data_IF_558107992065
#
_entry.id   IF_558107992065
#
_cell.length_a   1.000
_cell.length_b   1.000
_cell.length_c   1.000
_cell.angle_alpha   90.00
_cell.angle_beta   90.00
_cell.angle_gamma   90.00
#
_symmetry.space_group_name_H-M   'P 1'
#
loop_
_entity.id
_entity.type
_entity.pdbx_description
1 polymer ?
#
# COMPACT_ATOMS: atom_id res chain seq x y z
N UNK A 1 -32.36 -6.97 -9.62
CA UNK A 1 -31.14 -7.62 -9.87
C UNK A 1 -30.30 -7.98 -8.37
N UNK A 2 -30.11 -9.18 -8.73
CA UNK A 2 -29.27 -9.23 -7.20
C UNK A 2 -28.02 -8.84 -6.89
N UNK A 3 -27.54 -8.22 -6.27
CA UNK A 3 -26.22 -7.04 -6.39
C UNK A 3 -24.98 -8.41 -6.39
N UNK A 4 -23.79 -8.28 -6.93
CA UNK A 4 -22.51 -9.00 -6.97
C UNK A 4 -22.28 -8.32 -5.50
N UNK A 5 -21.76 -9.47 -4.34
CA UNK A 5 -21.60 -9.16 -2.88
C UNK A 5 -19.98 -8.77 -3.09
N UNK A 6 -18.98 -9.42 -3.34
CA UNK A 6 -18.07 -9.76 -3.00
C UNK A 6 -17.16 -8.90 -3.81
N UNK A 7 -17.02 -8.66 -5.59
CA UNK A 7 -16.60 -7.57 -6.55
C UNK A 7 -16.65 -6.23 -5.98
N UNK A 8 -18.00 -6.15 -5.15
CA UNK A 8 -18.30 -4.80 -5.06
C UNK A 8 -17.82 -4.18 -3.46
N UNK A 9 -16.67 -5.51 -3.07
CA UNK A 9 -16.20 -5.31 -1.52
C UNK A 9 -14.49 -4.25 -2.39
N UNK A 10 -14.32 -4.62 -3.64
CA UNK A 10 -13.13 -4.35 -3.53
C UNK A 10 -13.30 -2.57 -4.72
N UNK A 11 -14.06 -2.65 -5.50
CA UNK A 11 -14.58 -1.26 -5.86
C UNK A 11 -15.69 -0.35 -4.95
N UNK A 12 -14.81 0.54 -4.47
CA UNK A 12 -15.32 1.49 -3.99
C UNK A 12 -16.62 2.12 -4.54
N UNK A 13 -15.90 2.43 -5.87
CA UNK A 13 -16.57 3.62 -6.75
C UNK A 13 -17.40 2.42 -7.69
N UNK A 14 -18.90 2.81 -8.20
CA UNK A 14 -19.34 2.57 -9.28
C UNK A 14 -18.67 3.08 -10.61
N UNK A 15 -17.89 3.47 -10.50
CA UNK A 15 -16.91 4.11 -11.76
C UNK A 15 -15.72 2.75 -11.95
N UNK A 16 -15.35 2.46 -11.19
CA UNK A 16 -14.40 1.16 -11.04
C UNK A 16 -14.81 0.15 -11.45
N UNK A 17 -16.10 -0.31 -10.69
CA UNK A 17 -16.27 -1.52 -11.61
C UNK A 17 -17.02 -1.55 -12.68
N UNK A 18 -17.39 -0.55 -13.07
CA UNK A 18 -18.09 -0.43 -14.91
C UNK A 18 -16.52 -0.49 -15.60
N UNK A 19 -15.34 -0.13 -15.10
CA UNK A 19 -13.84 -0.25 -16.23
C UNK A 19 -13.61 -1.02 -16.02
N UNK A 20 -13.49 -1.97 -14.66
CA UNK A 20 -13.31 -3.45 -14.83
C UNK A 20 -14.18 -4.54 -15.79
N UNK A 21 -15.84 -3.97 -15.37
CA UNK A 21 -16.15 -5.39 -16.57
C UNK A 21 -16.27 -5.00 -18.14
N UNK A 22 -15.92 -3.33 -18.78
CA UNK A 22 -15.70 -2.58 -19.76
C UNK A 22 -14.26 -3.76 -20.52
N UNK A 23 -13.26 -3.72 -19.14
CA UNK A 23 -12.20 -4.27 -19.57
C UNK A 23 -12.20 -5.76 -19.95
N UNK A 24 -13.10 -6.53 -19.35
CA UNK A 24 -12.99 -8.41 -19.59
C UNK A 24 -13.91 -7.88 -20.82
N UNK A 25 -14.51 -7.49 -21.09
CA UNK A 25 -15.40 -7.56 -22.30
C UNK A 25 -14.47 -7.14 -23.51
N UNK A 26 -13.49 -6.23 -23.61
CA UNK A 26 -12.54 -5.66 -24.24
C UNK A 26 -11.56 -7.09 -24.47
N UNK A 27 -11.00 -7.76 -23.65
CA UNK A 27 -9.74 -8.90 -23.39
C UNK A 27 -11.01 -9.91 -24.01
N UNK A 28 -12.19 -10.35 -23.99
CA UNK A 28 -12.71 -11.49 -24.27
C UNK A 28 -13.15 -12.61 -23.59
N UNK A 29 -12.95 -11.64 -21.82
CA UNK A 29 -12.72 -12.40 -20.54
C UNK A 29 -14.56 -12.29 -19.85
N UNK A 30 -15.53 -12.27 -20.83
CA UNK A 30 -16.65 -12.05 -20.41
C UNK A 30 -17.06 -13.65 -19.10
N UNK A 31 -17.98 -12.82 -18.70
CA UNK A 31 -19.01 -14.08 -17.43
C UNK A 31 -19.36 -14.91 -18.34
N UNK A 32 -19.02 -16.53 -17.86
CA UNK A 32 -20.06 -17.21 -18.21
C UNK A 32 -21.05 -17.70 -17.52
N UNK A 33 -22.45 -18.20 -18.24
CA UNK A 33 -23.22 -18.06 -17.86
C UNK A 33 -23.76 -19.84 -16.83
N UNK A 34 -22.69 -20.90 -17.44
CA UNK A 34 -22.77 -22.24 -16.98
C UNK A 34 -21.93 -21.88 -15.29
N UNK A 35 -22.12 -22.74 -14.36
CA UNK A 35 -21.78 -23.10 -13.32
C UNK A 35 -19.90 -23.35 -13.46
N UNK A 36 -20.19 -24.49 -14.82
CA UNK A 36 -18.53 -25.16 -14.58
C UNK A 36 -17.55 -24.21 -15.44
N UNK A 37 -18.25 -23.56 -16.73
CA UNK A 37 -17.39 -22.60 -17.01
C UNK A 37 -17.16 -21.68 -16.22
N UNK A 38 -17.73 -20.94 -15.18
CA UNK A 38 -17.72 -19.85 -14.88
C UNK A 38 -16.30 -20.19 -13.32
N UNK A 39 -16.26 -21.44 -13.33
CA UNK A 39 -15.31 -21.85 -12.03
C UNK A 39 -14.30 -22.37 -13.09
N UNK A 40 -14.25 -23.08 -13.81
CA UNK A 40 -12.66 -22.89 -14.76
C UNK A 40 -12.40 -21.37 -15.16
N UNK A 41 -13.59 -20.58 -15.82
CA UNK A 41 -12.90 -19.49 -15.77
C UNK A 41 -12.15 -18.48 -14.64
N UNK A 42 -12.88 -18.51 -13.88
CA UNK A 42 -12.27 -18.14 -12.48
C UNK A 42 -11.31 -18.19 -12.21
N UNK A 43 -10.59 -20.09 -12.59
CA UNK A 43 -8.99 -20.64 -12.21
C UNK A 43 -8.34 -19.95 -13.55
N UNK A 44 -8.72 -20.03 -14.88
CA UNK A 44 -7.93 -19.65 -16.05
C UNK A 44 -7.83 -18.46 -15.71
N UNK A 45 -7.96 -16.88 -15.18
CA UNK A 45 -8.15 -15.41 -14.85
C UNK A 45 -7.62 -15.37 -13.84
N UNK A 46 -7.35 -16.59 -12.65
CA UNK A 46 -6.14 -16.59 -11.87
C UNK A 46 -5.38 -16.59 -12.16
N UNK A 47 -4.74 -17.95 -12.75
CA UNK A 47 -3.47 -18.51 -13.57
C UNK A 47 -3.13 -16.88 -14.36
N UNK A 48 -3.94 -16.29 -15.14
CA UNK A 48 -3.03 -14.87 -15.49
C UNK A 48 -2.67 -13.97 -15.01
N UNK A 49 -3.75 -13.62 -13.69
CA UNK A 49 -3.32 -12.95 -12.43
C UNK A 49 -2.01 -13.40 -12.04
N UNK A 50 -1.89 -14.72 -11.90
CA UNK A 50 -0.59 -14.95 -11.75
C UNK A 50 0.97 -14.97 -12.31
N UNK A 51 0.86 -15.05 -14.01
CA UNK A 51 1.78 -14.72 -14.98
C UNK A 51 1.60 -13.00 -14.63
N UNK A 52 1.13 -12.03 -14.91
CA UNK A 52 1.25 -10.73 -14.37
C UNK A 52 1.77 -10.14 -12.96
N UNK A 53 1.24 -10.77 -12.35
CA UNK A 53 2.13 -10.73 -10.76
C UNK A 53 3.56 -11.03 -10.89
N UNK A 54 4.07 -11.84 -12.07
CA UNK A 54 5.52 -12.32 -11.76
C UNK A 54 6.16 -11.62 -12.64
N UNK A 55 5.10 -11.22 -13.67
CA UNK A 55 5.92 -9.76 -14.73
C UNK A 55 5.92 -8.65 -13.86
N UNK A 56 5.76 -8.35 -12.32
CA UNK A 56 5.49 -6.82 -12.18
C UNK A 56 4.62 -5.96 -12.11
N UNK A 57 3.14 -6.86 -13.00
CA UNK A 57 2.04 -6.03 -13.77
C UNK A 57 0.82 -6.14 -12.51
N UNK A 58 1.30 -5.17 -11.99
CA UNK A 58 0.61 -5.55 -10.24
C UNK A 58 -0.95 -4.68 -11.34
N UNK A 59 -1.01 -4.32 -11.75
CA UNK A 59 -2.57 -3.66 -11.86
C UNK A 59 -3.50 -4.33 -12.90
N UNK A 60 -2.40 -5.08 -13.76
CA UNK A 60 -3.38 -6.23 -14.58
C UNK A 60 -3.63 -7.75 -13.96
N UNK A 61 -2.82 -8.01 -13.21
CA UNK A 61 -3.09 -8.63 -11.81
C UNK A 61 -4.09 -8.30 -11.44
N UNK A 62 -4.28 -7.04 -10.45
CA UNK A 62 -5.49 -7.11 -10.14
C UNK A 62 -6.37 -7.55 -10.79
N UNK A 63 -6.42 -7.11 -12.01
CA UNK A 63 -8.19 -6.86 -13.05
C UNK A 63 -8.39 -8.47 -13.09
N UNK A 64 -7.32 -9.48 -13.68
CA UNK A 64 -7.49 -10.54 -13.35
C UNK A 64 -8.19 -11.46 -12.50
N UNK A 65 -7.69 -11.00 -10.54
CA UNK A 65 -7.84 -11.45 -9.60
C UNK A 65 -9.30 -11.34 -10.02
N UNK A 66 -9.44 -9.47 -9.62
CA UNK A 66 -11.14 -9.21 -9.54
C UNK A 66 -12.01 -9.70 -10.56
N UNK A 67 -11.85 -9.91 -11.95
CA UNK A 67 -12.42 -10.88 -12.86
C UNK A 67 -12.30 -12.09 -12.57
N UNK A 68 -11.48 -12.95 -11.93
CA UNK A 68 -12.18 -14.28 -11.20
C UNK A 68 -12.83 -14.11 -9.80
N UNK A 69 -13.04 -12.87 -8.75
CA UNK A 69 -13.94 -13.01 -8.37
C UNK A 69 -15.67 -12.86 -8.36
N UNK A 70 -15.49 -12.17 -9.95
CA UNK A 70 -16.87 -12.37 -10.67
C UNK A 70 -17.24 -13.16 -11.02
N UNK A 71 -16.33 -13.76 -11.73
CA UNK A 71 -16.68 -15.40 -12.31
C UNK A 71 -17.46 -15.94 -11.07
N UNK A 72 -16.76 -16.21 -9.97
CA UNK A 72 -17.55 -17.12 -8.40
C UNK A 72 -18.19 -16.20 -7.96
N UNK A 73 -18.79 -14.74 -8.11
CA UNK A 73 -19.52 -14.33 -7.84
C UNK A 73 -21.20 -14.41 -7.68
N UNK A 74 -21.79 -15.64 -7.21
CA UNK A 74 -23.43 -16.28 -7.70
C UNK A 74 -23.73 -14.94 -6.33
N UNK A 75 -25.33 -14.83 -7.04
CA UNK A 75 -25.96 -13.43 -5.84
C UNK A 75 -26.08 -14.91 -5.39
N UNK A 76 -26.98 -14.17 -4.17
CA UNK A 76 -27.98 -14.81 -3.37
C UNK A 76 -28.85 -15.82 -3.21
N UNK A 77 -29.97 -15.89 -4.51
CA UNK A 77 -30.51 -16.53 -4.79
C UNK A 77 -30.13 -18.08 -5.60
N UNK A 78 -28.87 -17.73 -6.29
CA UNK A 78 -27.67 -18.57 -7.06
C UNK A 78 -27.46 -19.35 -5.46
N UNK A 79 -26.66 -18.55 -4.59
CA UNK A 79 -26.38 -19.49 -3.82
C UNK A 79 -26.99 -20.69 -2.99
N UNK A 80 -28.16 -20.05 -2.48
CA UNK A 80 -29.12 -20.99 -1.67
C UNK A 80 -29.75 -22.15 -2.76
N UNK A 81 -29.18 -22.28 -3.99
CA UNK A 81 -29.39 -23.31 -4.83
C UNK A 81 -28.42 -24.39 -5.04
N UNK A 82 -27.13 -23.74 -4.62
CA UNK A 82 -26.04 -24.45 -4.85
C UNK A 82 -25.98 -25.67 -3.80
N UNK A 83 -25.70 -27.08 -4.62
CA UNK A 83 -25.30 -27.46 -3.77
C UNK A 83 -23.86 -28.14 -2.86
N UNK A 84 -23.62 -28.99 -1.83
CA UNK A 84 -22.08 -28.38 -0.60
C UNK A 84 -21.14 -28.41 -1.77
N UNK A 85 -21.17 -29.81 -3.03
CA UNK A 85 -19.51 -29.64 -3.85
C UNK A 85 -19.45 -28.64 -4.85
N UNK A 86 -20.78 -28.03 -4.86
CA UNK A 86 -20.60 -26.48 -5.68
C UNK A 86 -20.19 -25.58 -4.91
N UNK A 87 -20.76 -25.35 -3.60
CA UNK A 87 -20.12 -24.33 -2.70
C UNK A 87 -18.47 -24.41 -2.26
N UNK A 88 -17.97 -25.57 -1.94
CA UNK A 88 -16.78 -26.14 -1.90
C UNK A 88 -15.86 -26.09 -3.25
N UNK A 89 -16.45 -26.00 -4.66
CA UNK A 89 -15.64 -26.07 -5.45
C UNK A 89 -15.69 -24.47 -5.94
N UNK A 90 -16.71 -23.59 -5.78
CA UNK A 90 -16.18 -22.63 -5.47
C UNK A 90 -15.38 -21.60 -4.38
N UNK A 91 -15.40 -22.24 -2.86
CA UNK A 91 -14.75 -22.10 -1.95
C UNK A 91 -12.83 -22.09 -2.32
N UNK A 92 -12.94 -23.37 -3.05
CA UNK A 92 -11.48 -23.66 -3.75
C UNK A 92 -11.07 -22.77 -4.95
N UNK A 93 -11.57 -22.24 -5.54
CA UNK A 93 -11.45 -21.10 -6.23
C UNK A 93 -11.51 -19.93 -5.76
N UNK A 94 -12.24 -19.47 -4.87
CA UNK A 94 -12.21 -18.17 -4.16
C UNK A 94 -11.32 -17.70 -3.22
N UNK A 95 -10.56 -18.57 -2.32
CA UNK A 95 -9.70 -18.78 -1.93
C UNK A 95 -8.41 -17.97 -2.37
N UNK A 96 -7.96 -19.26 -3.27
CA UNK A 96 -6.44 -18.79 -3.71
C UNK A 96 -6.80 -17.56 -4.57
N UNK A 97 -7.60 -17.08 -4.98
CA UNK A 97 -7.82 -15.26 -5.37
C UNK A 97 -7.85 -14.35 -4.57
N UNK A 98 -8.28 -14.50 -3.25
CA UNK A 98 -8.19 -13.68 -1.95
C UNK A 98 -7.04 -13.61 -1.64
N UNK A 99 -6.44 -14.32 -1.17
CA UNK A 99 -5.12 -14.68 -1.07
C UNK A 99 -4.34 -13.81 -1.89
N UNK A 100 -4.29 -14.08 -3.72
CA UNK A 100 -3.61 -13.16 -4.07
C UNK A 100 -4.15 -11.93 -4.70
N UNK A 101 -5.27 -11.61 -4.43
CA UNK A 101 -5.61 -9.90 -3.88
C UNK A 101 -4.84 -9.32 -3.15
N UNK A 102 -4.98 -10.00 -1.58
CA UNK A 102 -4.08 -9.45 -0.61
C UNK A 102 -2.95 -9.37 -0.90
N UNK A 103 -1.99 -10.42 -1.43
CA UNK A 103 -0.17 -10.18 -2.01
C UNK A 103 -0.46 -8.92 -3.15
N UNK A 104 -1.53 -8.48 -3.96
CA UNK A 104 -1.18 -7.80 -4.94
C UNK A 104 -1.57 -6.36 -4.63
N UNK A 105 -2.69 -6.31 -3.47
CA UNK A 105 -2.85 -5.02 -2.81
C UNK A 105 -1.56 -4.35 -1.77
N UNK A 106 -0.78 -5.35 -1.36
CA UNK A 106 0.63 -5.39 -0.80
C UNK A 106 1.46 -4.70 -1.20
N UNK A 107 1.71 -5.28 -2.35
CA UNK A 107 2.80 -4.70 -3.34
C UNK A 107 2.29 -3.13 -4.19
N UNK A 108 0.92 -2.53 -3.88
CA UNK A 108 0.57 -1.64 -4.26
C UNK A 108 0.35 -0.47 -3.23
N UNK A 109 0.99 -1.30 -2.13
CA UNK A 109 0.62 -0.22 -0.62
C UNK A 109 -0.88 0.47 -0.65
N UNK A 110 -2.23 -0.87 -0.73
CA UNK A 110 -3.64 -0.23 -0.32
C UNK A 110 -3.99 -1.22 0.68
N UNK A 111 -3.53 -0.81 1.74
CA UNK A 111 -3.15 -1.90 3.01
C UNK A 111 -4.57 -2.06 3.53
N UNK A 112 -5.84 -1.43 3.23
CA UNK A 112 -7.40 -1.00 3.71
C UNK A 112 -7.55 -2.39 2.73
N UNK A 113 -7.53 -2.30 1.56
CA UNK A 113 -7.37 -3.50 0.81
C UNK A 113 -7.24 -4.78 0.99
N UNK A 114 -6.27 -4.58 1.61
CA UNK A 114 -5.33 -5.83 2.02
C UNK A 114 -6.18 -6.86 3.32
N UNK A 115 -6.52 -6.07 4.15
CA UNK A 115 -7.15 -6.09 5.17
C UNK A 115 -8.35 -6.62 5.24
N UNK A 116 -9.51 -5.79 4.03
CA UNK A 116 -10.56 -6.62 3.61
C UNK A 116 -10.66 -7.94 2.91
N UNK A 117 -9.43 -8.12 1.95
CA UNK A 117 -9.42 -9.47 1.16
C UNK A 117 -8.77 -10.55 2.22
N UNK A 118 -7.85 -10.41 3.27
CA UNK A 118 -7.92 -11.40 3.69
C UNK A 118 -9.13 -11.66 4.78
N UNK A 119 -9.94 -10.80 5.43
CA UNK A 119 -10.96 -11.31 6.40
C UNK A 119 -11.93 -11.77 5.48
N UNK A 120 -12.11 -11.28 4.35
CA UNK A 120 -13.28 -12.06 3.52
C UNK A 120 -13.05 -13.42 3.21
N UNK A 121 -11.58 -13.15 2.99
CA UNK A 121 -10.67 -14.62 2.96
C UNK A 121 -11.20 -15.79 4.34
N UNK A 122 -10.70 -15.48 5.32
CA UNK A 122 -10.91 -15.84 6.63
C UNK A 122 -12.57 -15.87 6.91
N UNK A 123 -13.34 -15.46 6.15
CA UNK A 123 -14.76 -15.62 6.56
C UNK A 123 -15.19 -17.10 5.88
N UNK A 124 -14.69 -17.09 5.03
CA UNK A 124 -14.88 -17.99 3.68
C UNK A 124 -14.13 -19.45 3.92
N UNK A 125 -12.94 -19.18 4.27
CA UNK A 125 -12.25 -20.70 4.78
C UNK A 125 -12.11 -21.47 5.15
N UNK A 126 -13.67 -21.37 6.34
CA UNK A 126 -14.54 -22.55 7.03
C UNK A 126 -15.19 -23.46 5.92
N UNK A 127 -15.20 -22.88 5.03
CA UNK A 127 -16.35 -24.39 3.94
C UNK A 127 -14.71 -25.04 2.82
N UNK A 128 -13.63 -24.89 3.08
CA UNK A 128 -12.73 -25.92 3.30
C UNK A 128 -12.41 -27.06 4.36
N UNK A 129 -12.44 -28.22 3.85
CA UNK A 129 -12.14 -29.46 5.16
C UNK A 129 -10.48 -29.29 5.42
N UNK A 130 -10.61 -29.64 6.78
CA UNK A 130 -8.76 -30.05 7.00
C UNK A 130 -7.72 -28.97 6.73
N UNK A 131 -6.59 -29.54 6.86
CA UNK A 131 -5.46 -29.36 6.18
C UNK A 131 -5.90 -28.09 5.60
N UNK A 132 -5.86 -28.31 4.48
CA UNK A 132 -5.98 -26.97 3.12
C UNK A 132 -6.72 -25.94 3.94
N UNK A 133 -7.62 -25.85 4.74
CA UNK A 133 -8.14 -24.86 5.21
C UNK A 133 -6.94 -24.27 6.09
N UNK A 134 -6.52 -24.47 6.64
CA UNK A 134 -5.32 -24.22 7.33
C UNK A 134 -4.08 -23.20 7.35
N UNK A 135 -3.68 -23.92 6.22
CA UNK A 135 -2.80 -23.12 4.92
C UNK A 135 -3.42 -22.05 4.61
N UNK A 136 -4.74 -21.88 3.73
CA UNK A 136 -5.32 -20.67 3.56
C UNK A 136 -5.40 -19.54 4.99
N UNK A 137 -6.04 -20.08 6.21
CA UNK A 137 -5.74 -19.62 7.28
C UNK A 137 -4.99 -18.67 7.47
N UNK A 138 -3.35 -19.28 7.95
CA UNK A 138 -1.99 -18.96 7.95
C UNK A 138 -1.44 -17.85 6.93
N UNK A 139 -1.82 -18.30 5.92
CA UNK A 139 -1.66 -16.74 4.37
C UNK A 139 -2.91 -16.01 4.94
N UNK A 140 -3.62 -15.99 5.05
CA UNK A 140 -4.42 -14.90 5.15
C UNK A 140 -3.96 -14.00 5.97
N UNK A 141 -4.25 -14.24 7.48
CA UNK A 141 -3.77 -13.92 8.52
C UNK A 141 -2.13 -13.25 8.60
N UNK A 142 -1.44 -13.73 8.13
CA UNK A 142 -0.07 -13.20 7.48
C UNK A 142 0.06 -12.01 7.30
N UNK A 143 -0.90 -12.06 5.68
CA UNK A 143 -0.84 -11.22 5.21
C UNK A 143 -1.47 -9.67 5.78
N UNK A 144 -2.75 -10.12 6.67
CA UNK A 144 -4.12 -9.38 6.90
C UNK A 144 -2.70 -8.17 8.21
N UNK A 145 -2.21 -9.11 8.84
CA UNK A 145 -0.64 -8.71 9.89
C UNK A 145 -0.03 -7.59 9.19
N UNK A 146 0.73 -7.74 8.29
CA UNK A 146 1.19 -7.22 7.08
C UNK A 146 1.06 -5.37 7.02
N UNK A 147 -0.02 -6.00 6.65
CA UNK A 147 -1.09 -4.79 6.74
C UNK A 147 -1.39 -3.74 7.53
N UNK A 148 -1.84 -3.87 8.75
CA UNK A 148 -2.02 -4.03 10.50
C UNK A 148 -0.30 -3.43 11.02
N UNK A 149 0.46 -3.72 10.57
CA UNK A 149 1.91 -3.69 10.93
C UNK A 149 2.24 -2.14 9.90
N UNK A 150 1.88 -2.11 9.16
CA UNK A 150 2.36 -0.65 7.89
C UNK A 150 2.09 0.43 9.09
N UNK A 151 2.94 1.46 9.10
CA UNK A 151 2.79 2.93 9.42
C UNK A 151 1.55 3.87 8.90
N UNK A 152 0.50 4.20 9.46
CA UNK A 152 -0.64 4.61 9.02
C UNK A 152 -1.94 4.89 10.19
N UNK A 153 -3.04 5.41 9.22
CA UNK A 153 -4.34 6.32 10.66
C UNK A 153 -4.69 3.92 10.75
N UNK A 154 -4.29 3.37 10.26
CA UNK A 154 -4.89 2.44 10.23
C UNK A 154 -4.31 0.90 11.16
N UNK A 155 -3.10 1.66 11.57
CA UNK A 155 -1.87 1.05 11.66
C UNK A 155 -2.45 -0.07 13.35
N UNK A 156 -2.25 -1.04 13.81
CA UNK A 156 -2.64 -1.54 14.66
C UNK A 156 -1.94 -2.73 14.65
N UNK A 157 -0.56 -2.99 15.86
CA UNK A 157 0.53 -3.68 15.91
C UNK A 157 0.29 -4.83 16.81
N UNK A 158 -0.93 -4.29 17.85
CA UNK A 158 -1.73 -5.51 18.70
C UNK A 158 -2.22 -6.54 17.59
N UNK A 159 -3.73 -6.29 16.92
CA UNK A 159 -4.02 -6.95 15.82
C UNK A 159 -2.73 -7.73 14.80
N UNK A 160 -1.67 -6.83 14.66
CA UNK A 160 -0.88 -7.73 13.26
C UNK A 160 -0.13 -8.63 14.63
N UNK A 161 0.09 -8.74 15.85
CA UNK A 161 0.75 -9.19 16.58
C UNK A 161 0.10 -10.96 16.98
N UNK A 162 -1.56 -10.63 17.10
CA UNK A 162 -2.02 -11.78 17.20
C UNK A 162 -2.07 -12.74 16.10
N UNK A 163 -2.68 -11.87 14.57
CA UNK A 163 -2.52 -12.64 13.51
C UNK A 163 -1.24 -13.46 12.86
N UNK A 164 -0.28 -12.71 13.55
CA UNK A 164 1.03 -13.59 13.29
C UNK A 164 1.39 -14.43 14.36
N UNK A 165 0.76 -14.68 15.47
CA UNK A 165 0.98 -15.58 16.31
C UNK A 165 -0.01 -16.69 15.96
N UNK A 166 -1.46 -16.86 15.67
CA UNK A 166 -2.23 -17.64 14.75
C UNK A 166 -1.61 -18.39 13.36
N UNK A 167 -0.61 -17.25 12.66
CA UNK A 167 -0.27 -17.85 11.58
C UNK A 167 0.69 -18.47 11.89
N UNK A 168 1.76 -18.32 12.58
CA UNK A 168 2.86 -19.40 13.20
C UNK A 168 2.41 -20.36 13.50
N UNK A 169 1.00 -20.64 14.39
CA UNK A 169 0.50 -21.96 15.32
C UNK A 169 0.78 -22.93 14.23
N UNK A 170 -0.20 -22.27 12.81
CA UNK A 170 -0.61 -23.20 11.61
C UNK A 170 0.45 -23.63 10.81
N UNK A 171 1.37 -22.57 10.08
CA UNK A 171 2.93 -22.73 9.72
C UNK A 171 3.74 -22.46 10.59
N UNK A 172 4.30 -23.52 11.80
CA UNK A 172 5.53 -23.16 12.40
C UNK A 172 6.70 -23.30 11.50
N UNK A 173 7.09 -24.14 10.63
CA UNK A 173 8.13 -23.88 9.79
C UNK A 173 8.50 -23.08 9.03
N UNK A 174 7.55 -21.86 8.89
CA UNK A 174 7.81 -20.76 7.93
C UNK A 174 8.57 -19.18 9.04
N UNK A 175 9.52 -19.21 8.05
CA UNK A 175 10.80 -18.34 8.14
C UNK A 175 10.41 -17.03 8.29
N UNK A 176 9.57 -16.94 7.06
CA UNK A 176 8.68 -15.33 7.17
C UNK A 176 8.06 -14.75 8.35
N UNK A 177 6.86 -15.95 8.29
CA UNK A 177 6.08 -15.88 9.33
C UNK A 177 6.59 -15.15 10.68
N UNK A 178 7.77 -16.39 11.17
CA UNK A 178 8.56 -16.14 12.53
C UNK A 178 9.71 -14.86 12.31
N UNK A 179 10.21 -14.60 11.49
CA UNK A 179 10.38 -13.04 11.32
C UNK A 179 9.59 -11.80 10.90
N UNK A 180 8.70 -12.39 10.81
CA UNK A 180 7.58 -10.89 10.91
C UNK A 180 6.89 -10.49 11.99
N UNK A 181 6.79 -11.93 12.72
CA UNK A 181 6.41 -11.76 14.20
C UNK A 181 7.73 -11.94 15.23
N UNK A 182 8.30 -11.77 15.22
CA UNK A 182 9.81 -11.26 16.14
C UNK A 182 9.90 -10.11 15.57
N UNK A 183 9.72 -9.32 14.48
CA UNK A 183 9.93 -7.80 14.29
C UNK A 183 8.67 -6.81 14.45
N UNK A 184 7.37 -7.63 14.81
CA UNK A 184 6.44 -6.88 15.14
C UNK A 184 6.21 -6.94 16.37
N UNK A 185 7.28 -7.52 17.45
CA UNK A 185 6.84 -7.59 18.85
C UNK A 185 8.18 -6.54 19.47
N UNK A 186 9.47 -6.36 18.44
CA UNK A 186 10.23 -4.72 18.59
C UNK A 186 9.79 -3.60 18.40
N UNK A 187 9.20 -3.68 17.38
CA UNK A 187 8.08 -2.52 17.13
C UNK A 187 7.25 -2.38 18.14
N UNK A 188 6.34 -2.90 18.77
CA UNK A 188 5.45 -2.96 19.68
C UNK A 188 6.26 -2.68 21.00
N UNK A 189 7.18 -3.13 21.33
CA UNK A 189 8.09 -2.33 22.20
C UNK A 189 8.40 -1.08 22.44
N UNK A 190 9.40 -0.85 21.63
CA UNK A 190 9.82 0.41 21.13
C UNK A 190 8.46 1.47 21.21
N UNK A 191 7.29 1.55 20.46
CA UNK A 191 6.03 2.09 20.98
C UNK A 191 5.87 2.18 22.26
N UNK A 192 5.69 1.56 23.26
CA UNK A 192 5.73 1.24 24.59
C UNK A 192 6.27 2.20 25.17
N UNK A 193 7.92 1.55 24.65
CA UNK A 193 8.83 2.60 25.54
C UNK A 193 8.92 4.27 25.19
N UNK A 194 8.33 4.86 24.18
CA UNK A 194 8.22 6.27 23.28
C UNK A 194 6.93 6.80 24.27
N UNK A 195 6.07 5.63 24.50
CA UNK A 195 4.66 6.40 25.29
C UNK A 195 5.40 6.31 26.75
N UNK A 196 6.24 5.95 27.15
CA UNK A 196 6.76 5.86 28.68
C UNK A 196 7.37 7.00 28.85
N UNK A 197 8.62 7.38 27.73
CA UNK A 197 8.97 8.11 27.63
C UNK A 197 8.67 9.48 27.70
N UNK A 198 7.36 9.53 26.96
CA UNK A 198 6.66 10.95 26.91
C UNK A 198 6.00 11.37 28.46
N UNK A 199 5.16 10.15 29.13
CA UNK A 199 4.69 10.39 30.32
C UNK A 199 5.48 10.93 31.02
N UNK A 200 6.74 10.62 31.65
CA UNK A 200 7.51 11.88 32.29
C UNK A 200 8.38 12.67 32.02
N UNK A 201 8.35 13.13 30.44
CA UNK A 201 8.72 14.76 30.35
C UNK A 201 7.79 15.58 30.83
N UNK A 202 6.47 15.03 31.13
CA UNK A 202 5.46 16.06 30.70
C UNK A 202 5.05 16.29 33.02
N UNK A 203 5.17 16.02 33.84
CA UNK A 203 5.63 15.90 35.29
C UNK A 203 6.92 17.47 35.57
N UNK A 204 7.94 17.07 34.89
CA UNK A 204 8.37 18.72 35.20
C UNK A 204 8.61 19.68 34.79
N UNK A 205 7.68 20.12 33.76
CA UNK A 205 7.34 21.66 33.42
C UNK A 205 6.34 22.22 34.29
N UNK A 206 5.51 21.86 35.15
CA UNK A 206 4.18 21.91 36.00
C UNK A 206 4.94 22.66 37.46
N UNK A 207 6.05 23.07 37.81
CA UNK A 207 6.27 23.10 38.45
C UNK A 207 7.04 24.46 39.10
N UNK A 208 7.45 25.39 37.77
CA UNK A 208 8.43 26.35 37.69
C UNK A 208 7.52 27.85 37.51
N UNK A 209 6.61 28.10 38.15
CA UNK A 209 6.60 29.46 38.17
C UNK A 209 6.66 30.10 39.63
N UNK A 210 7.94 30.45 39.67
CA UNK A 210 8.59 31.65 40.15
C UNK A 210 10.02 31.54 40.22
N UNK A 211 10.56 32.37 39.73
CA UNK A 211 11.94 33.50 40.46
C UNK A 211 12.17 33.99 38.88
N UNK A 212 12.48 35.32 39.00
CA UNK A 212 13.40 35.80 38.30
C UNK A 212 14.62 35.75 38.37
N UNK A 213 15.94 35.79 36.94
CA UNK A 213 17.12 36.54 36.18
C UNK A 213 17.92 35.73 36.68
N UNK A 214 18.42 35.17 36.09
CA UNK A 214 19.84 35.37 35.48
C UNK A 214 20.79 35.16 34.19
N UNK A 215 21.44 35.81 33.70
CA UNK A 215 21.66 35.51 32.30
C UNK A 215 22.84 34.25 32.31
N UNK A 216 22.89 33.35 31.52
CA UNK A 216 24.11 32.22 30.91
C UNK A 216 23.44 31.51 29.61
N UNK A 217 24.21 32.40 28.87
CA UNK A 217 24.17 31.57 27.39
C UNK A 217 24.49 30.61 26.79
N UNK A 218 23.37 29.44 27.10
CA UNK A 218 23.18 28.49 26.13
C UNK A 218 23.16 28.37 25.08
N UNK A 219 24.06 28.01 23.82
CA UNK A 219 23.62 28.19 22.56
C UNK A 219 22.40 26.69 22.05
N UNK A 220 21.40 27.61 21.71
CA UNK A 220 20.08 26.39 21.33
C UNK A 220 19.94 26.26 20.32
N UNK A 221 20.35 25.16 19.84
CA UNK A 221 19.96 24.50 18.03
C UNK A 221 19.13 25.49 17.83
N UNK A 222 19.17 26.25 16.20
CA UNK A 222 18.23 26.97 16.22
C UNK A 222 16.92 26.20 15.93
N UNK A 223 15.85 26.11 16.17
CA UNK A 223 14.50 25.45 15.69
C UNK A 223 14.32 26.10 14.26
N UNK A 224 14.04 24.62 13.79
CA UNK A 224 13.96 24.34 12.69
C UNK A 224 13.10 25.72 11.92
N UNK A 225 13.35 26.69 10.60
CA UNK A 225 12.56 27.60 10.60
C UNK A 225 11.78 27.34 9.61
N UNK A 226 10.15 27.72 10.13
CA UNK A 226 9.33 27.44 10.06
C UNK A 226 8.80 28.18 8.28
N UNK A 227 8.69 27.35 7.43
CA UNK A 227 8.20 27.85 5.83
C UNK A 227 7.54 28.90 5.76
N UNK A 228 7.63 29.73 5.14
CA UNK A 228 6.13 30.37 4.41
C UNK A 228 5.13 29.39 4.35
N UNK A 229 4.11 30.10 4.03
CA UNK A 229 3.03 29.29 3.51
C UNK A 229 3.05 28.71 2.07
N UNK A 230 3.39 29.56 1.08
CA UNK A 230 4.02 29.80 -0.40
C UNK A 230 4.98 28.75 -0.70
N UNK A 231 6.27 28.73 0.59
CA UNK A 231 7.61 27.59 0.20
C UNK A 231 6.53 26.42 0.50
N UNK A 232 5.45 25.98 1.50
CA UNK A 232 5.40 25.14 1.99
C UNK A 232 4.27 24.48 0.29
N UNK A 233 3.73 25.40 0.09
CA UNK A 233 2.84 25.03 -1.27
C UNK A 233 3.80 24.38 -2.45
N UNK A 234 5.01 24.99 -2.54
CA UNK A 234 6.18 24.82 -3.18
C UNK A 234 6.78 23.78 -3.44
N UNK A 235 7.23 23.72 -2.17
CA UNK A 235 7.83 21.94 -1.55
C UNK A 235 6.52 20.84 -1.81
N UNK A 236 5.62 21.07 -1.93
CA UNK A 236 4.15 19.97 -1.97
C UNK A 236 4.16 19.73 -3.71
N UNK A 237 4.44 20.72 -4.32
CA UNK A 237 4.35 21.06 -5.60
C UNK A 237 5.35 19.73 -6.40
N UNK A 238 6.88 20.39 -5.80
CA UNK A 238 8.06 20.07 -6.20
C UNK A 238 8.24 18.59 -6.02
N UNK A 239 7.74 18.02 -4.78
CA UNK A 239 7.63 16.78 -4.53
C UNK A 239 6.65 15.76 -5.33
N UNK A 240 5.49 16.14 -5.32
CA UNK A 240 4.57 15.41 -6.71
C UNK A 240 5.38 14.77 -7.95
N UNK A 241 5.75 16.25 -8.15
CA UNK A 241 6.79 16.49 -9.50
C UNK A 241 7.59 15.34 -9.75
N UNK A 242 8.24 15.61 -8.63
CA UNK A 242 9.68 14.78 -8.33
C UNK A 242 8.98 13.09 -8.02
N UNK A 243 8.06 13.03 -7.24
CA UNK A 243 7.65 11.78 -7.22
C UNK A 243 7.32 10.84 -8.85
N UNK A 244 6.35 11.66 -9.50
CA UNK A 244 6.05 11.17 -10.86
C UNK A 244 7.48 10.78 -11.46
N UNK A 245 8.37 11.55 -11.66
CA UNK A 245 9.24 11.54 -12.38
C UNK A 245 10.31 9.97 -12.42
N UNK A 246 10.45 10.25 -11.07
CA UNK A 246 10.80 8.85 -10.21
C UNK A 246 9.93 7.35 -10.56
N UNK A 247 8.64 7.67 -10.25
CA UNK A 247 8.17 6.30 -11.38
C UNK A 247 8.22 6.32 -12.52
N UNK A 248 7.83 7.28 -13.37
CA UNK A 248 7.94 7.11 -14.82
C UNK A 248 9.63 6.20 -15.67
N UNK A 249 10.88 7.00 -14.31
CA UNK A 249 11.95 6.62 -14.14
C UNK A 249 12.31 4.95 -14.80
N UNK A 250 11.73 4.49 -13.24
CA UNK A 250 11.77 3.25 -12.39
C UNK A 250 10.37 2.09 -13.89
N UNK A 251 9.47 2.67 -14.47
CA UNK A 251 9.03 2.67 -15.05
C UNK A 251 9.82 2.25 -16.89
N UNK A 252 10.78 3.18 -17.04
CA UNK A 252 11.44 3.19 -18.17
C UNK A 252 12.81 1.98 -17.78
N UNK A 253 13.21 2.03 -16.63
CA UNK A 253 14.13 1.05 -16.29
C UNK A 253 14.39 -0.38 -16.59
N UNK A 254 12.40 -0.76 -16.10
CA UNK A 254 12.00 -1.78 -16.14
C UNK A 254 11.91 -2.08 -17.50
N UNK A 255 11.68 -1.32 -18.49
CA UNK A 255 11.24 -1.05 -20.22
C UNK A 255 12.65 -1.72 -20.70
N UNK A 256 13.54 -1.19 -19.95
CA UNK A 256 15.05 -1.39 -20.90
C UNK A 256 15.62 -2.53 -20.65
N UNK A 257 15.21 -3.90 -20.16
CA UNK A 257 15.53 -4.80 -20.28
C UNK A 257 17.04 -4.94 -19.50
N UNK A 258 17.64 -4.34 -18.63
CA UNK A 258 18.83 -4.08 -17.61
C UNK A 258 20.12 -4.56 -18.46
N UNK A 259 20.04 -3.90 -19.66
CA UNK A 259 21.50 -4.09 -21.01
C UNK A 259 21.66 -2.49 -21.66
N UNK A 260 21.66 -1.11 -20.80
CA UNK A 260 22.56 -0.39 -21.28
C UNK A 260 23.20 0.51 -20.48
N UNK A 261 24.55 0.95 -20.90
CA UNK A 261 25.53 1.76 -20.46
C UNK A 261 25.14 2.79 -19.76
N UNK A 262 25.54 3.09 -18.26
CA UNK A 262 25.33 4.07 -17.12
C UNK A 262 25.77 5.17 -17.37
N UNK A 263 26.02 5.91 -18.40
CA UNK A 263 26.88 7.26 -19.05
C UNK A 263 25.87 7.74 -19.04
N UNK A 264 25.31 6.99 -20.20
CA UNK A 264 24.19 8.03 -21.18
C UNK A 264 22.82 8.72 -20.15
N UNK A 265 22.53 7.62 -19.69
CA UNK A 265 21.62 8.30 -18.72
C UNK A 265 21.92 9.06 -17.32
N UNK A 266 22.57 9.39 -16.81
CA UNK A 266 23.17 10.15 -15.92
C UNK A 266 22.70 11.60 -16.66
N UNK A 267 23.39 11.77 -17.80
CA UNK A 267 23.62 13.08 -18.63
C UNK A 267 22.40 13.87 -18.67
N UNK A 268 20.96 12.83 -18.83
CA UNK A 268 19.88 13.02 -19.28
C UNK A 268 19.15 13.66 -18.29
N UNK A 269 19.03 12.97 -17.29
CA UNK A 269 18.53 13.49 -16.00
C UNK A 269 19.04 14.77 -15.70
N UNK A 270 20.13 15.06 -15.24
CA UNK A 270 20.94 16.36 -14.98
C UNK A 270 20.38 17.28 -15.92
N UNK A 271 20.37 17.16 -17.38
CA UNK A 271 19.75 18.90 -17.92
C UNK A 271 18.52 18.60 -17.92
N UNK A 272 17.63 17.83 -17.92
CA UNK A 272 16.02 17.90 -17.17
C UNK A 272 15.85 18.78 -15.81
N UNK A 273 16.79 18.37 -15.19
CA UNK A 273 16.80 19.17 -13.86
C UNK A 273 17.38 20.40 -13.89
N UNK A 274 18.38 20.53 -14.33
CA UNK A 274 18.52 22.23 -14.72
C UNK A 274 17.68 22.84 -15.67
N UNK A 275 17.12 22.10 -16.36
CA UNK A 275 15.82 22.99 -16.80
C UNK A 275 15.07 23.26 -16.51
N UNK A 276 14.31 22.41 -15.74
CA UNK A 276 13.41 22.75 -14.53
C UNK A 276 13.51 23.90 -13.56
N UNK A 277 14.92 23.73 -12.95
CA UNK A 277 15.76 24.90 -12.22
C UNK A 277 15.70 26.27 -12.74
N UNK A 278 15.84 26.18 -14.01
CA UNK A 278 16.05 27.32 -14.45
C UNK A 278 14.99 27.71 -14.81
N UNK A 279 13.71 27.03 -15.93
CA UNK A 279 12.43 27.93 -15.48
C UNK A 279 11.78 28.39 -14.40
N UNK A 280 11.88 27.54 -13.25
CA UNK A 280 11.66 28.00 -11.72
C UNK A 280 12.09 29.24 -11.58
N UNK A 281 13.20 29.41 -12.05
CA UNK A 281 13.99 30.62 -11.18
C UNK A 281 13.49 31.88 -12.10
N UNK A 282 13.27 31.96 -13.60
CA UNK A 282 12.71 32.85 -14.15
C UNK A 282 11.61 33.09 -14.34
N UNK A 283 10.57 32.39 -13.36
CA UNK A 283 9.18 32.54 -12.69
C UNK A 283 9.43 33.48 -11.56
N UNK A 284 10.45 33.55 -10.85
CA UNK A 284 10.29 34.00 -9.42
C UNK A 284 10.61 35.44 -9.71
N UNK A 285 9.64 36.64 -9.13
CA UNK A 285 9.66 37.48 -9.88
C UNK A 285 11.08 38.21 -8.73
N UNK A 286 11.68 39.02 -9.64
CA UNK A 286 12.91 39.90 -9.46
C UNK A 286 12.65 40.74 -7.93
N UNK A 287 13.45 39.77 -7.13
CA UNK A 287 13.36 40.73 -5.54
C UNK A 287 13.91 42.07 -6.04
N UNK A 288 12.64 42.72 -4.98
CA UNK A 288 13.09 44.30 -5.09
C UNK A 288 13.54 44.14 -3.66
N UNK A 289 14.74 43.85 -3.30
CA UNK A 289 15.68 44.02 -2.22
C UNK A 289 16.34 44.69 -2.68
N UNK A 290 15.87 46.04 -2.58
CA UNK A 290 17.05 47.55 -2.68
C UNK A 290 17.54 47.64 -0.93
N UNK A 291 18.63 46.87 -1.17
CA UNK A 291 19.90 47.08 -0.13
C UNK A 291 20.84 47.61 -0.97
N UNK A 292 20.94 49.13 -1.43
CA UNK A 292 21.97 49.73 -1.70
C UNK A 292 23.08 49.27 -0.89
N UNK A 293 24.16 48.96 -0.98
CA UNK A 293 25.15 48.82 -0.65
C UNK A 293 26.29 50.15 -0.86
N UNK A 294 25.64 51.40 0.24
CA UNK A 294 27.33 52.17 -0.14
C UNK A 294 28.64 51.34 0.23
N UNK A 295 29.41 51.60 -0.63
CA UNK A 295 30.95 51.70 -1.22
C UNK A 295 31.25 53.07 -0.44
N UNK A 296 31.81 52.72 1.56
CA UNK A 296 32.77 53.37 2.13
C UNK A 296 34.03 53.26 1.59
N UNK A 297 34.37 54.26 0.11
CA UNK A 297 35.90 53.77 -0.05
C UNK A 297 36.19 55.45 0.49
N UNK A 298 37.24 55.18 1.77
CA UNK A 298 37.57 56.97 2.13
C UNK A 298 38.78 56.30 2.41
N UNK A 299 40.07 56.82 2.58
CA UNK A 299 41.45 57.63 2.01
C UNK A 299 41.25 57.88 3.31
#
# INVERSE_FOLDING_TARGET
MGREHWLRSFCEEESEHRQLLHWLIEEGLCRPEDFQARVGHAHRLREMGNKWYRADDYRRALHCNLGAIHAVDFTPNEQVNMTDDQRLAVARELLPVLSNLAQVFLKRGDFGNVAKAAHLGLRNVCKLPGDEADVFKAKLRYRRALALGEPGPEQNLQGALEDLREAAQLMPTSAEIRSSLRYCKELLLKEQRKMAGHAKGQEDVSQSEDVPQSHESREREPAPAKLSPALEIFAKCVGRSLAKLLQCWNFLQKARGGRTCLTLSRCGCVLLSLLMVMAIMQMLPPSTSGHRVEVLTDL
#
